data_IF_204103415799
#
_entry.id   IF_204103415799
#
_cell.length_a   1.000
_cell.length_b   1.000
_cell.length_c   1.000
_cell.angle_alpha   90.00
_cell.angle_beta   90.00
_cell.angle_gamma   90.00
#
_symmetry.space_group_name_H-M   'P 1'
#
loop_
_entity.id
_entity.type
_entity.pdbx_description
1 polymer ?
#
# COMPACT_ATOMS: atom_id res chain seq x y z
N UNK A 1 -16.49 30.76 -0.04
CA UNK A 1 -16.11 29.43 0.81
C UNK A 1 -16.66 29.87 1.87
N UNK A 2 -17.38 28.85 2.64
CA UNK A 2 -18.23 29.18 3.94
C UNK A 2 -17.83 29.43 5.02
N UNK A 3 -17.88 30.03 5.80
CA UNK A 3 -17.03 30.36 6.99
C UNK A 3 -17.61 30.10 7.92
N UNK A 4 -17.11 28.51 7.99
CA UNK A 4 -17.40 28.09 9.29
C UNK A 4 -17.79 26.10 9.41
N UNK A 5 -16.60 25.68 8.42
CA UNK A 5 -16.17 23.90 8.37
C UNK A 5 -15.21 23.95 9.26
N UNK A 6 -15.47 23.80 10.73
CA UNK A 6 -14.02 23.23 11.70
C UNK A 6 -14.29 21.97 10.98
N UNK A 7 -12.76 21.40 10.37
CA UNK A 7 -12.26 20.92 9.67
C UNK A 7 -11.40 19.96 10.67
N UNK A 8 -12.08 19.48 11.43
CA UNK A 8 -11.72 18.28 12.82
C UNK A 8 -10.39 17.24 12.15
N UNK A 9 -9.38 17.87 12.03
CA UNK A 9 -8.32 16.76 11.43
C UNK A 9 -7.81 15.25 12.04
N UNK A 10 -9.00 14.33 12.20
CA UNK A 10 -8.78 13.62 12.86
C UNK A 10 -7.91 12.44 12.03
N UNK A 11 -6.50 12.44 12.59
CA UNK A 11 -5.30 12.03 11.60
C UNK A 11 -5.60 10.20 11.75
N UNK A 12 -6.48 9.60 12.25
CA UNK A 12 -6.55 8.15 12.22
C UNK A 12 -7.65 7.88 11.10
N UNK A 13 -8.62 8.82 11.04
CA UNK A 13 -9.90 8.77 9.63
C UNK A 13 -8.76 9.09 8.60
N UNK A 14 -8.58 10.23 8.45
CA UNK A 14 -7.26 10.88 7.93
C UNK A 14 -6.60 9.95 6.90
N UNK A 15 -5.90 9.11 7.80
CA UNK A 15 -4.69 8.07 7.43
C UNK A 15 -5.91 6.88 6.49
N UNK A 16 -6.53 6.27 7.01
CA UNK A 16 -7.63 5.52 6.18
C UNK A 16 -8.40 5.95 4.89
N UNK A 17 -8.76 6.82 5.47
CA UNK A 17 -9.19 8.31 3.20
C UNK A 17 -7.90 8.12 3.05
N UNK A 18 -6.90 8.71 2.92
CA UNK A 18 -5.98 9.25 2.24
C UNK A 18 -5.03 7.73 1.61
N UNK A 19 -4.75 6.95 2.57
CA UNK A 19 -4.80 4.86 1.88
C UNK A 19 -5.70 4.55 0.75
N UNK A 20 -6.93 4.47 1.20
CA UNK A 20 -7.71 4.14 -0.02
C UNK A 20 -7.91 4.65 -1.06
N UNK A 21 -7.47 6.30 -0.90
CA UNK A 21 -7.43 6.94 -2.16
C UNK A 21 -6.02 6.81 -3.13
N UNK A 22 -5.43 6.74 -2.63
CA UNK A 22 -4.02 6.15 -3.07
C UNK A 22 -4.39 5.18 -3.71
N UNK A 23 -4.34 3.89 -3.16
CA UNK A 23 -4.79 2.67 -3.90
C UNK A 23 -5.93 2.86 -5.23
N UNK A 24 -7.12 2.98 -4.86
CA UNK A 24 -7.93 3.22 -5.90
C UNK A 24 -7.42 4.32 -6.77
N UNK A 25 -6.64 4.67 -6.46
CA UNK A 25 -5.82 6.01 -7.70
C UNK A 25 -5.06 5.24 -8.60
N UNK A 26 -4.70 4.09 -8.00
CA UNK A 26 -3.37 3.00 -8.59
C UNK A 26 -4.53 1.83 -9.38
N UNK A 27 -5.40 1.75 -9.07
CA UNK A 27 -6.22 0.56 -9.74
C UNK A 27 -7.17 1.23 -10.51
N UNK A 28 -7.40 2.02 -10.51
CA UNK A 28 -8.31 2.63 -11.91
C UNK A 28 -7.39 3.75 -12.54
N UNK A 29 -6.19 3.46 -12.62
CA UNK A 29 -5.63 3.89 -13.44
C UNK A 29 -4.61 2.48 -14.50
N UNK A 30 -5.54 1.35 -13.76
CA UNK A 30 -5.01 -0.34 -14.82
C UNK A 30 -6.09 -0.48 -15.99
N UNK A 31 -6.11 -1.20 -16.43
CA UNK A 31 -7.08 -1.83 -17.58
C UNK A 31 -8.35 -2.70 -16.81
N UNK A 32 -8.38 -2.68 -16.00
CA UNK A 32 -8.71 -3.94 -15.05
C UNK A 32 -8.16 -5.24 -14.80
N UNK A 33 -8.40 -6.33 -14.07
CA UNK A 33 -8.16 -7.49 -13.71
C UNK A 33 -8.68 -8.55 -14.30
N UNK A 34 -7.95 -9.27 -15.12
CA UNK A 34 -8.43 -10.69 -15.53
C UNK A 34 -9.03 -11.55 -14.52
N UNK A 35 -8.50 -11.73 -13.36
CA UNK A 35 -8.87 -12.64 -12.41
C UNK A 35 -8.98 -12.08 -11.05
N UNK A 36 -9.45 -12.68 -10.13
CA UNK A 36 -9.72 -12.05 -8.55
C UNK A 36 -7.70 -12.80 -7.93
N UNK A 37 -7.52 -13.70 -8.32
CA UNK A 37 -6.15 -13.83 -8.16
C UNK A 37 -5.33 -13.21 -8.40
N UNK A 38 -5.43 -13.08 -9.76
CA UNK A 38 -4.28 -11.91 -9.82
C UNK A 38 -4.53 -10.53 -9.81
N UNK A 39 -5.81 -10.21 -9.03
CA UNK A 39 -6.33 -8.28 -8.63
C UNK A 39 -5.90 -8.22 -7.26
N UNK A 40 -5.99 -9.89 -6.22
CA UNK A 40 -5.54 -9.90 -5.05
C UNK A 40 -3.86 -10.04 -5.53
N UNK A 41 -3.09 -10.56 -5.77
CA UNK A 41 -1.41 -10.55 -6.04
C UNK A 41 -1.06 -9.37 -6.33
N UNK A 42 -1.71 -8.71 -7.19
CA UNK A 42 -0.91 -6.90 -7.62
C UNK A 42 -1.53 -6.19 -5.86
N UNK A 43 -2.90 -6.00 -5.60
CA UNK A 43 -3.04 -5.57 -4.60
C UNK A 43 -1.90 -5.64 -3.05
N UNK A 44 -1.59 -6.55 -2.80
CA UNK A 44 -0.62 -7.29 -1.98
C UNK A 44 0.49 -6.44 -2.51
N UNK A 45 1.66 -7.09 -3.77
CA UNK A 45 2.06 -6.14 -3.91
C UNK A 45 2.13 -4.57 -3.66
N UNK A 46 1.27 -3.58 -4.43
CA UNK A 46 1.02 -2.12 -4.14
C UNK A 46 0.87 -2.25 -2.33
N UNK A 47 0.33 -2.77 -2.08
CA UNK A 47 0.74 -2.67 -0.25
C UNK A 47 1.80 -2.72 0.38
N UNK A 48 3.19 -4.12 0.11
CA UNK A 48 3.83 -4.42 0.42
C UNK A 48 5.08 -2.88 -0.35
N UNK A 49 4.66 -2.60 -1.12
CA UNK A 49 5.99 -1.81 -1.89
C UNK A 49 5.61 -0.31 -1.18
N UNK A 50 3.85 -0.04 -0.63
CA UNK A 50 3.66 0.77 -0.07
C UNK A 50 4.26 0.59 1.70
N UNK A 51 4.97 -0.15 2.20
CA UNK A 51 5.09 -0.58 3.26
C UNK A 51 6.75 -0.20 3.31
N UNK A 52 7.28 -0.77 2.33
CA UNK A 52 8.82 -0.76 1.86
C UNK A 52 8.94 0.86 2.08
N UNK A 53 8.48 1.32 1.30
CA UNK A 53 8.48 3.03 0.68
C UNK A 53 8.17 3.83 2.48
N UNK A 54 7.40 3.13 3.43
CA UNK A 54 7.01 3.96 4.54
C UNK A 54 8.13 3.32 5.53
N UNK A 55 8.76 2.89 5.61
CA UNK A 55 9.68 2.09 6.70
C UNK A 55 8.96 1.50 7.62
N UNK A 56 7.53 1.41 7.90
CA UNK A 56 6.61 0.20 8.06
C UNK A 56 7.01 -1.13 8.86
N UNK A 57 7.99 -1.64 7.54
CA UNK A 57 8.75 -2.95 7.96
C UNK A 57 9.97 -2.56 8.61
N UNK A 58 10.13 -3.22 10.03
CA UNK A 58 11.54 -3.16 10.36
C UNK A 58 12.18 -3.96 9.64
N UNK A 59 12.83 -3.46 8.23
CA UNK A 59 14.15 -4.10 7.71
C UNK A 59 15.54 -3.88 8.87
N UNK A 60 15.63 -4.47 9.64
CA UNK A 60 16.56 -3.86 10.48
C UNK A 60 18.08 -3.44 9.79
N UNK A 61 18.13 -3.42 8.92
CA UNK A 61 18.49 -2.75 7.71
C UNK A 61 17.92 -2.41 6.55
N UNK A 62 18.00 -1.01 5.60
CA UNK A 62 17.21 -1.12 4.00
C UNK A 62 17.66 -1.79 3.39
N UNK A 63 18.76 -2.98 3.25
CA UNK A 63 19.17 -3.51 2.38
C UNK A 63 18.38 -3.86 1.35
N UNK A 64 18.48 -4.18 0.11
CA UNK A 64 18.12 -4.38 -0.94
C UNK A 64 17.58 -6.12 -0.90
N UNK A 65 18.71 -6.80 0.08
CA UNK A 65 18.07 -7.81 0.37
C UNK A 65 17.61 -8.33 1.56
N UNK A 66 17.17 -7.81 2.42
CA UNK A 66 15.68 -7.56 3.29
C UNK A 66 14.53 -7.39 2.57
N UNK A 67 14.41 -6.48 1.81
CA UNK A 67 13.37 -6.08 0.84
C UNK A 67 12.89 -7.77 -0.02
N UNK A 68 14.25 -8.22 -0.70
CA UNK A 68 13.93 -9.12 -1.23
C UNK A 68 13.38 -9.87 -0.56
N UNK A 69 13.68 -10.65 0.24
CA UNK A 69 13.08 -11.71 1.30
C UNK A 69 11.89 -11.58 1.98
N UNK A 70 11.57 -10.02 2.16
CA UNK A 70 10.33 -9.70 2.43
C UNK A 70 9.21 -10.13 1.16
N UNK A 71 9.84 -9.94 -0.04
CA UNK A 71 8.98 -9.73 -0.57
C UNK A 71 8.37 -11.41 -1.17
N UNK A 72 9.49 -12.10 -0.90
CA UNK A 72 9.83 -13.60 -1.02
C UNK A 72 8.79 -14.32 0.02
N UNK A 73 8.91 -14.16 1.62
CA UNK A 73 8.01 -14.14 1.94
C UNK A 73 6.35 -14.05 2.31
N UNK A 74 6.45 -12.69 1.46
CA UNK A 74 4.83 -12.27 1.05
C UNK A 74 4.19 -13.12 0.06
N UNK A 75 5.07 -13.82 -0.71
CA UNK A 75 4.14 -14.46 -2.02
C UNK A 75 4.77 -15.70 -1.45
N UNK A 76 5.29 -15.87 -0.82
CA UNK A 76 6.01 -17.35 -0.54
C UNK A 76 6.37 -18.28 -1.64
N UNK A 77 7.51 -16.86 -2.23
CA UNK A 77 8.30 -17.63 -3.42
C UNK A 77 9.43 -18.04 -2.59
N UNK A 78 9.76 -19.55 -2.85
CA UNK A 78 11.18 -20.37 -2.36
C UNK A 78 12.41 -19.85 -3.14
N UNK A 79 12.94 -19.09 -2.22
CA UNK A 79 14.31 -18.01 -2.81
C UNK A 79 15.22 -19.08 -3.39
#
# INVERSE_FOLDING_TARGET
MPLGIQIRQIKYLNNIINRVRFMKKRICSMLGFKSFRTATSILAGIEAMSMIKKEQVDLRNQSVQNQKEFIHQLFGLTA
#
